data_IF_432666271016
#
_entry.id   IF_432666271016
#
_cell.length_a   1.000
_cell.length_b   1.000
_cell.length_c   1.000
_cell.angle_alpha   90.00
_cell.angle_beta   90.00
_cell.angle_gamma   90.00
#
_symmetry.space_group_name_H-M   'P 1'
#
loop_
_entity.id
_entity.type
_entity.pdbx_description
1 polymer ?
#
# COMPACT_ATOMS: atom_id res chain seq x y z
N UNK A 1 -5.46 43.96 26.46
CA UNK A 1 -6.59 43.06 25.93
C UNK A 1 -6.33 42.66 24.41
N UNK A 2 -5.16 42.83 24.08
CA UNK A 2 -5.33 42.53 22.55
C UNK A 2 -3.65 41.65 21.96
N UNK A 3 -2.92 41.64 22.98
CA UNK A 3 -2.18 40.44 22.98
C UNK A 3 -1.83 38.66 23.25
N UNK A 4 -3.16 38.37 23.16
CA UNK A 4 -3.80 37.06 23.62
C UNK A 4 -3.80 36.47 22.51
N UNK A 5 -3.96 36.83 21.24
CA UNK A 5 -4.45 36.40 20.32
C UNK A 5 -3.47 35.70 19.15
N UNK A 6 -2.28 36.15 19.18
CA UNK A 6 -1.07 35.47 18.37
C UNK A 6 -0.71 34.39 19.01
N UNK A 7 -0.71 33.59 20.14
CA UNK A 7 -0.37 32.68 20.93
C UNK A 7 -1.40 31.06 20.23
N UNK A 8 -2.79 31.88 19.74
CA UNK A 8 -3.76 30.51 19.51
C UNK A 8 -3.37 29.69 18.25
N UNK A 9 -2.13 30.74 17.01
CA UNK A 9 -2.33 29.98 15.95
C UNK A 9 -1.42 29.10 15.21
N UNK A 10 -0.79 28.14 16.39
CA UNK A 10 -0.19 26.94 15.77
C UNK A 10 -0.97 25.72 16.16
N UNK A 11 -2.44 25.93 16.75
CA UNK A 11 -3.23 24.87 16.37
C UNK A 11 -3.95 24.71 15.03
N UNK A 12 -4.02 24.94 13.98
CA UNK A 12 -4.22 24.66 13.14
C UNK A 12 -3.63 24.13 12.00
N UNK A 13 -2.39 23.66 12.03
CA UNK A 13 -1.87 23.14 11.10
C UNK A 13 -1.94 21.28 11.64
N UNK A 14 -3.42 21.17 10.80
CA UNK A 14 -4.07 20.00 11.45
C UNK A 14 -3.02 18.92 10.66
N UNK A 15 -2.34 18.02 11.10
CA UNK A 15 -1.14 17.31 10.68
C UNK A 15 -1.22 16.48 9.20
N UNK A 16 -0.64 16.97 8.14
CA UNK A 16 -0.58 16.62 6.97
C UNK A 16 -0.10 15.42 7.21
N UNK A 17 -1.00 14.63 6.94
CA UNK A 17 0.30 13.06 7.51
C UNK A 17 1.61 13.28 6.34
N UNK A 18 2.81 13.63 6.58
CA UNK A 18 3.78 14.30 6.17
C UNK A 18 4.78 12.67 5.45
N UNK A 19 5.17 12.75 4.30
CA UNK A 19 5.31 11.55 3.04
C UNK A 19 6.89 11.10 3.84
N UNK A 20 6.50 9.55 4.10
CA UNK A 20 7.97 9.06 4.91
C UNK A 20 9.01 9.06 4.33
N UNK A 21 10.17 9.48 5.35
CA UNK A 21 11.16 9.49 4.07
C UNK A 21 11.59 8.63 3.30
N UNK A 22 11.39 7.32 3.58
CA UNK A 22 11.64 6.17 2.49
C UNK A 22 11.45 6.21 1.06
N UNK A 23 10.41 6.96 1.11
CA UNK A 23 9.40 7.15 0.06
C UNK A 23 9.52 8.37 -1.07
N UNK A 24 10.57 9.17 -0.55
CA UNK A 24 10.64 10.56 -0.82
C UNK A 24 11.77 10.07 -2.06
N UNK A 25 12.50 8.89 -2.09
CA UNK A 25 13.67 8.92 -3.13
C UNK A 25 13.14 7.95 -4.40
N UNK A 26 12.16 8.17 -4.60
CA UNK A 26 11.57 8.33 -5.87
C UNK A 26 12.04 8.95 -7.21
N UNK A 27 12.47 8.44 -8.22
CA UNK A 27 13.49 8.79 -9.47
C UNK A 27 12.74 10.11 -9.74
N UNK A 28 13.52 11.04 -10.58
CA UNK A 28 12.98 12.32 -10.72
C UNK A 28 11.72 12.95 -10.76
N UNK A 29 11.24 13.13 -11.68
CA UNK A 29 9.87 13.55 -11.01
C UNK A 29 8.71 12.92 -10.72
N UNK A 30 8.96 11.36 -10.22
CA UNK A 30 7.99 10.56 -9.86
C UNK A 30 7.18 11.19 -8.11
N UNK A 31 6.41 11.10 -7.77
CA UNK A 31 6.06 11.09 -6.43
C UNK A 31 4.74 9.43 -6.35
N UNK A 32 5.75 9.10 -5.15
CA UNK A 32 5.38 7.95 -4.46
C UNK A 32 4.23 8.03 -4.30
N UNK A 33 3.42 6.75 -5.12
CA UNK A 33 1.69 6.62 -4.69
C UNK A 33 1.34 6.99 -3.20
N UNK A 34 2.16 6.75 -1.82
CA UNK A 34 2.01 6.95 -0.66
C UNK A 34 2.33 8.59 -0.34
N UNK A 35 2.56 9.08 -0.89
CA UNK A 35 3.29 10.99 -1.01
C UNK A 35 2.13 11.42 -1.53
N UNK A 36 1.13 11.16 -2.69
CA UNK A 36 -0.11 11.46 -2.73
C UNK A 36 -0.94 11.88 -2.10
N UNK A 37 -1.68 13.58 -2.34
CA UNK A 37 -2.80 13.84 -1.97
C UNK A 37 -3.65 12.53 -2.04
N UNK A 38 -4.54 12.47 -0.58
CA UNK A 38 -6.10 11.41 -1.28
C UNK A 38 -6.51 11.73 -2.27
N UNK A 39 -7.52 11.03 -2.72
CA UNK A 39 -8.62 11.84 -4.02
C UNK A 39 -9.57 12.48 -3.46
N UNK A 40 -10.19 13.97 -3.91
CA UNK A 40 -11.07 14.56 -3.65
C UNK A 40 -12.57 13.75 -3.59
N UNK A 41 -13.64 13.99 -2.65
CA UNK A 41 -14.39 13.58 -2.64
C UNK A 41 -15.39 13.54 -3.70
N UNK A 42 -15.27 14.41 -4.46
CA UNK A 42 -15.99 14.56 -5.97
C UNK A 42 -15.57 13.47 -7.18
N UNK A 43 -13.92 13.43 -6.97
CA UNK A 43 -13.23 12.09 -7.37
C UNK A 43 -13.67 10.91 -7.53
N UNK A 44 -13.69 10.11 -5.71
CA UNK A 44 -14.13 8.83 -5.41
C UNK A 44 -14.90 9.08 -4.21
N UNK A 45 -15.62 8.50 -4.33
CA UNK A 45 -16.76 8.53 -3.07
C UNK A 45 -16.11 7.00 -2.28
N UNK A 46 -15.27 7.22 -1.15
CA UNK A 46 -15.40 6.28 -0.75
C UNK A 46 -16.41 4.89 0.12
N UNK A 47 -16.48 3.69 -0.58
CA UNK A 47 -17.62 2.89 0.11
C UNK A 47 -17.24 2.27 1.09
N UNK A 48 -16.10 1.66 0.96
CA UNK A 48 -15.26 0.19 1.77
C UNK A 48 -13.93 0.49 1.52
N UNK A 49 -13.48 -0.20 2.52
CA UNK A 49 -11.79 -0.17 2.22
C UNK A 49 -11.11 -1.25 3.19
N UNK A 50 -10.04 -1.58 2.73
CA UNK A 50 -9.27 -2.88 3.42
C UNK A 50 -9.50 -3.99 3.14
N UNK A 51 -8.90 -5.29 3.39
CA UNK A 51 -9.26 -6.82 3.13
C UNK A 51 -8.97 -7.24 5.05
N UNK A 52 -9.73 -8.10 5.03
CA UNK A 52 -9.84 -9.14 6.47
C UNK A 52 -8.66 -10.00 6.47
N UNK A 53 -8.41 -10.58 7.54
CA UNK A 53 -7.59 -11.52 7.70
C UNK A 53 -7.62 -12.61 7.36
N UNK A 54 -8.96 -12.75 7.21
CA UNK A 54 -9.50 -13.96 6.00
C UNK A 54 -9.29 -13.80 4.71
N UNK A 55 -9.52 -12.75 4.17
CA UNK A 55 -9.18 -12.44 2.71
C UNK A 55 -7.60 -12.87 2.56
N UNK A 56 -6.90 -12.09 3.67
CA UNK A 56 -6.03 -12.09 3.50
C UNK A 56 -5.13 -13.04 3.00
N UNK A 57 -5.94 -14.27 4.03
CA UNK A 57 -5.29 -15.64 3.87
C UNK A 57 -5.53 -16.19 2.85
N UNK A 58 -6.97 -15.90 2.16
CA UNK A 58 -7.44 -16.52 1.42
C UNK A 58 -6.09 -16.02 0.00
N UNK A 59 -6.28 -15.09 -0.02
CA UNK A 59 -5.26 -14.50 -1.40
C UNK A 59 -4.18 -15.41 -1.08
N UNK A 60 -2.99 -14.99 0.05
CA UNK A 60 -1.82 -15.90 0.13
C UNK A 60 -1.60 -17.21 -0.50
N UNK A 61 -2.80 -18.25 0.15
CA UNK A 61 -2.84 -19.26 -0.27
C UNK A 61 -3.06 -19.40 -1.61
N UNK A 62 -4.31 -18.93 -2.16
CA UNK A 62 -4.34 -19.28 -3.81
C UNK A 62 -2.83 -18.91 -4.58
N UNK A 63 -2.40 -17.93 -4.00
CA UNK A 63 -1.08 -17.32 -5.11
C UNK A 63 -0.03 -18.34 -4.67
N UNK A 64 -0.08 -18.94 -3.43
CA UNK A 64 1.13 -20.33 -3.27
C UNK A 64 0.73 -21.27 -3.91
N UNK A 65 -0.81 -21.98 -4.15
CA UNK A 65 -0.72 -22.52 -4.93
C UNK A 65 -1.01 -22.84 -5.99
N UNK A 66 -0.81 -21.76 -6.62
CA UNK A 66 -0.31 -21.72 -8.08
C UNK A 66 1.10 -21.32 -8.34
N UNK A 67 1.50 -21.01 -7.79
CA UNK A 67 3.38 -20.72 -7.56
C UNK A 67 3.72 -22.08 -7.58
N UNK A 68 3.01 -23.18 -6.88
CA UNK A 68 3.29 -24.54 -6.51
C UNK A 68 3.19 -25.27 -7.71
N UNK A 69 2.16 -24.79 -8.32
CA UNK A 69 1.72 -25.96 -9.65
C UNK A 69 2.52 -25.33 -10.47
N UNK A 70 2.68 -24.28 -10.54
CA UNK A 70 4.21 -23.55 -11.63
C UNK A 70 5.94 -24.59 -11.44
N UNK A 71 5.85 -24.16 -10.03
CA UNK A 71 7.59 -24.60 -9.81
C UNK A 71 7.30 -26.11 -10.31
N UNK A 72 6.11 -27.12 -9.99
CA UNK A 72 6.47 -28.59 -10.19
C UNK A 72 6.17 -28.81 -11.83
N UNK A 73 6.11 -27.91 -12.91
CA UNK A 73 5.49 -27.92 -14.17
C UNK A 73 4.49 -28.27 -14.88
N UNK A 74 3.31 -28.34 -13.47
CA UNK A 74 2.12 -29.03 -13.56
C UNK A 74 1.07 -27.53 -14.44
N UNK A 75 1.79 -26.23 -15.23
CA UNK A 75 1.13 -25.39 -16.03
C UNK A 75 1.46 -25.70 -17.09
N UNK A 76 0.00 -26.26 -18.26
CA UNK A 76 0.37 -26.74 -19.16
C UNK A 76 1.38 -25.41 -19.98
N UNK A 77 2.18 -25.72 -20.96
CA UNK A 77 2.73 -25.02 -21.55
C UNK A 77 3.90 -23.84 -21.13
N UNK A 78 4.69 -24.14 -19.82
CA UNK A 78 5.79 -23.82 -18.74
C UNK A 78 6.24 -25.26 -18.05
N UNK A 79 8.02 -24.73 -18.37
CA UNK A 79 8.61 -25.05 -17.94
C UNK A 79 8.77 -25.29 -16.21
N UNK A 80 8.96 -26.37 -15.11
CA UNK A 80 9.03 -26.57 -13.92
C UNK A 80 10.17 -25.49 -13.43
N UNK A 81 10.37 -24.75 -12.52
CA UNK A 81 10.79 -23.37 -11.87
C UNK A 81 11.68 -24.26 -10.56
N UNK A 82 12.64 -23.66 -10.51
CA UNK A 82 13.89 -24.02 -9.74
C UNK A 82 14.01 -23.75 -8.41
N UNK A 83 13.68 -22.08 -8.54
CA UNK A 83 13.86 -21.10 -7.32
C UNK A 83 12.34 -20.97 -7.08
N UNK A 84 11.30 -21.01 -7.18
CA UNK A 84 9.75 -20.69 -7.05
C UNK A 84 9.41 -20.81 -5.01
N UNK A 85 9.77 -19.71 -3.89
CA UNK A 85 9.64 -19.86 -2.86
C UNK A 85 7.75 -19.34 -2.84
N UNK A 86 7.69 -19.52 -1.47
CA UNK A 86 6.24 -19.35 -1.15
C UNK A 86 6.33 -17.72 -0.71
N UNK A 87 5.16 -16.77 -1.13
CA UNK A 87 4.87 -15.29 -0.72
C UNK A 87 4.65 -16.02 0.71
N UNK A 88 4.93 -14.52 1.46
CA UNK A 88 4.17 -14.03 3.00
C UNK A 88 3.53 -12.70 2.52
N UNK A 89 2.28 -12.65 3.11
CA UNK A 89 2.05 -11.30 3.42
C UNK A 89 2.85 -10.41 3.98
N UNK A 90 3.28 -9.32 3.50
CA UNK A 90 3.50 -7.83 3.53
C UNK A 90 2.27 -6.96 4.56
N UNK A 91 2.09 -6.40 5.09
CA UNK A 91 2.05 -5.42 5.40
C UNK A 91 1.87 -3.74 4.84
N UNK A 92 3.40 -3.63 4.58
CA UNK A 92 3.43 -2.01 3.65
C UNK A 92 3.42 -2.28 2.38
N UNK A 93 3.62 -3.58 2.06
CA UNK A 93 2.83 -3.68 0.16
C UNK A 93 1.41 -3.55 0.58
#
# INVERSE_FOLDING_TARGET
>A
MLLFILFLLPLIHGARAECRPEYRKTPGTLTHTACKPLPSKESCQKVASGISTAEKKQILELHNKLRSQAASGQLPGYPAATNMYQLKWDNEL
#
